data_IF_789626519477
#
_entry.id   IF_789626519477
#
_cell.length_a   1.000
_cell.length_b   1.000
_cell.length_c   1.000
_cell.angle_alpha   90.00
_cell.angle_beta   90.00
_cell.angle_gamma   90.00
#
_symmetry.space_group_name_H-M   'P 1'
#
loop_
_entity.id
_entity.type
_entity.pdbx_description
1 polymer ?
#
# COMPACT_ATOMS: atom_id res chain seq x y z
N UNK A 1 -28.05 -31.63 51.35
CA UNK A 1 -26.90 -31.56 52.07
C UNK A 1 -25.73 -30.79 50.57
N UNK A 2 -25.30 -29.70 50.47
CA UNK A 2 -24.98 -29.50 49.28
C UNK A 2 -23.27 -29.54 49.43
N UNK A 3 -22.48 -30.28 48.44
CA UNK A 3 -21.44 -29.95 48.59
C UNK A 3 -20.44 -29.14 47.03
N UNK A 4 -20.67 -27.96 47.36
CA UNK A 4 -19.24 -27.37 46.45
C UNK A 4 -17.62 -28.24 46.45
N UNK A 5 -17.77 -28.46 45.92
CA UNK A 5 -16.77 -27.23 44.00
C UNK A 5 -15.92 -26.39 44.53
N UNK A 6 -14.29 -26.90 44.28
CA UNK A 6 -13.24 -26.27 44.63
C UNK A 6 -12.06 -27.09 43.57
N UNK A 7 -11.76 -26.37 42.34
CA UNK A 7 -11.33 -26.06 41.85
C UNK A 7 -9.77 -25.39 42.26
N UNK A 8 -9.01 -26.55 41.75
CA UNK A 8 -7.92 -26.34 41.58
C UNK A 8 -7.35 -26.77 39.85
N UNK A 9 -7.79 -25.62 39.31
CA UNK A 9 -7.28 -25.20 38.01
C UNK A 9 -6.50 -24.78 37.97
N UNK A 10 -5.66 -25.63 37.73
CA UNK A 10 -3.99 -25.58 37.08
C UNK A 10 -3.74 -24.69 36.01
N UNK A 11 -3.44 -23.44 36.20
CA UNK A 11 -3.20 -22.35 34.84
C UNK A 11 -2.06 -23.04 34.48
N UNK A 12 -2.04 -24.51 33.75
CA UNK A 12 -1.39 -24.80 32.62
C UNK A 12 -1.91 -24.16 31.65
N UNK A 13 -0.88 -22.84 31.37
CA UNK A 13 -0.69 -21.69 29.81
C UNK A 13 -0.33 -22.60 28.82
N UNK A 14 -1.54 -23.06 28.31
CA UNK A 14 -1.21 -23.99 27.01
C UNK A 14 -0.88 -22.94 25.78
N UNK A 15 0.21 -22.29 26.51
CA UNK A 15 1.80 -22.18 25.58
C UNK A 15 1.81 -23.09 23.96
N UNK A 16 0.53 -23.77 23.51
CA UNK A 16 0.55 -24.62 22.81
C UNK A 16 1.20 -24.37 21.61
N UNK A 17 2.57 -23.47 21.43
CA UNK A 17 3.77 -23.84 20.83
C UNK A 17 3.10 -23.52 18.90
N UNK A 18 2.40 -22.43 18.62
CA UNK A 18 1.51 -22.44 17.59
C UNK A 18 2.69 -22.64 16.26
N UNK A 19 2.10 -24.16 15.78
CA UNK A 19 3.20 -24.05 14.83
C UNK A 19 3.00 -23.63 13.66
N UNK A 20 2.31 -22.76 13.23
CA UNK A 20 1.71 -21.74 12.77
C UNK A 20 0.74 -20.24 13.07
N UNK A 21 1.09 -19.20 12.50
CA UNK A 21 0.06 -17.89 12.79
C UNK A 21 -0.69 -17.49 11.87
N UNK A 22 -2.12 -17.28 12.36
CA UNK A 22 -2.66 -16.95 11.09
C UNK A 22 -3.16 -15.91 10.95
N UNK A 23 -3.22 -15.09 9.77
CA UNK A 23 -3.35 -14.16 9.19
C UNK A 23 -4.77 -13.95 8.44
N UNK A 24 -5.88 -13.01 8.73
CA UNK A 24 -7.52 -12.97 8.09
C UNK A 24 -7.55 -11.88 7.59
N UNK A 25 -7.84 -11.72 6.55
CA UNK A 25 -8.79 -10.87 5.58
C UNK A 25 -10.12 -10.25 6.80
N UNK A 26 -9.94 -8.82 6.52
CA UNK A 26 -10.90 -8.25 6.91
C UNK A 26 -12.23 -7.91 6.21
N UNK A 27 -12.04 -8.10 5.07
CA UNK A 27 -12.92 -8.13 3.97
C UNK A 27 -13.31 -9.25 3.09
N UNK A 28 -12.31 -10.08 3.17
CA UNK A 28 -12.79 -11.34 2.89
C UNK A 28 -12.96 -12.71 3.56
N UNK A 29 -12.99 -12.41 4.51
CA UNK A 29 -12.45 -13.61 5.44
C UNK A 29 -11.51 -14.46 5.35
N UNK A 30 -10.86 -14.48 4.41
CA UNK A 30 -9.89 -15.27 3.50
C UNK A 30 -8.17 -15.34 4.78
N UNK A 31 -8.61 -16.67 5.33
CA UNK A 31 -7.32 -17.06 5.98
C UNK A 31 -6.01 -17.69 5.49
N UNK A 32 -4.80 -16.99 5.81
CA UNK A 32 -3.74 -17.57 5.63
C UNK A 32 -2.92 -18.04 7.00
N UNK A 33 -2.06 -19.63 6.57
CA UNK A 33 -1.12 -19.64 7.64
C UNK A 33 -0.25 -20.31 7.26
N UNK A 34 0.51 -19.30 8.21
CA UNK A 34 2.04 -19.41 8.08
C UNK A 34 2.72 -20.13 8.86
N UNK A 35 4.13 -20.71 8.96
CA UNK A 35 5.23 -21.03 9.63
C UNK A 35 5.24 -20.22 10.93
N UNK A 36 5.68 -20.65 12.35
CA UNK A 36 6.30 -19.69 13.07
C UNK A 36 7.45 -19.16 12.43
N UNK A 37 8.15 -18.20 13.27
CA UNK A 37 9.28 -17.27 12.29
C UNK A 37 9.20 -16.94 10.76
N UNK A 38 7.79 -17.20 10.61
CA UNK A 38 7.56 -16.32 9.22
C UNK A 38 7.67 -14.53 8.98
N UNK A 39 8.92 -14.38 8.34
CA UNK A 39 8.68 -12.00 8.54
C UNK A 39 7.51 -11.83 7.73
N UNK A 40 7.09 -10.72 8.23
CA UNK A 40 5.68 -10.47 7.62
C UNK A 40 6.22 -9.82 6.19
N UNK A 41 6.73 -9.25 5.26
CA UNK A 41 7.22 -9.45 3.98
C UNK A 41 7.14 -10.53 2.73
N UNK A 42 7.40 -11.60 3.62
CA UNK A 42 7.01 -12.99 2.88
C UNK A 42 5.38 -13.10 2.57
N UNK A 43 4.89 -13.12 4.36
CA UNK A 43 3.69 -13.30 4.47
C UNK A 43 2.70 -12.23 3.57
N UNK A 44 2.97 -10.68 3.32
CA UNK A 44 2.34 -9.99 2.64
C UNK A 44 2.88 -10.12 0.81
N UNK A 45 3.86 -10.92 0.43
CA UNK A 45 4.08 -11.23 -0.83
C UNK A 45 3.50 -12.26 -1.40
N UNK A 46 3.16 -13.00 -0.16
CA UNK A 46 1.84 -14.76 -0.50
C UNK A 46 1.03 -14.41 -0.70
N UNK A 47 0.15 -12.74 0.52
CA UNK A 47 -0.94 -12.28 0.23
C UNK A 47 -1.54 -12.19 -0.76
N UNK A 48 -0.58 -11.05 -1.42
CA UNK A 48 -0.87 -10.08 -2.77
C UNK A 48 -1.14 -10.95 -3.91
N UNK A 49 -0.23 -11.97 -3.66
CA UNK A 49 0.14 -12.83 -5.12
C UNK A 49 -0.83 -13.86 -4.73
N UNK A 50 -1.75 -14.46 -4.18
CA UNK A 50 -2.70 -15.66 -3.89
C UNK A 50 -4.04 -14.47 -4.06
N UNK A 51 -4.31 -13.07 -3.89
CA UNK A 51 -5.12 -12.16 -4.86
C UNK A 51 -5.99 -11.77 -6.01
N UNK A 52 -4.42 -12.28 -6.38
CA UNK A 52 -4.55 -12.05 -8.03
C UNK A 52 -5.91 -12.79 -8.63
N UNK A 53 -6.37 -13.68 -8.08
CA UNK A 53 -7.66 -14.71 -8.81
C UNK A 53 -9.12 -13.58 -8.57
N UNK A 54 -9.04 -12.74 -7.99
CA UNK A 54 -10.19 -11.83 -7.75
C UNK A 54 -9.84 -10.31 -8.38
N UNK A 55 -10.42 -11.00 -9.67
CA UNK A 55 -10.30 -9.28 -11.05
C UNK A 55 -10.54 -8.11 -10.54
N UNK A 56 -11.19 -7.63 -9.85
CA UNK A 56 -11.81 -6.53 -9.89
C UNK A 56 -11.63 -5.54 -8.21
N UNK A 57 -11.73 -5.84 -7.26
CA UNK A 57 -11.57 -4.98 -6.34
C UNK A 57 -10.51 -4.58 -5.03
N UNK A 58 -9.40 -5.45 -5.21
CA UNK A 58 -8.44 -5.55 -3.70
C UNK A 58 -7.36 -4.84 -4.14
N UNK A 59 -6.91 -3.38 -3.90
CA UNK A 59 -5.89 -2.93 -3.76
C UNK A 59 -4.87 -4.47 -2.88
N UNK A 60 -3.88 -3.87 -3.16
CA UNK A 60 -2.52 -4.82 -2.72
C UNK A 60 -2.39 -4.43 -0.97
N UNK A 61 -2.86 -5.45 0.09
CA UNK A 61 -2.17 -4.92 1.30
C UNK A 61 -0.66 -4.59 1.16
N UNK A 62 -0.83 -3.84 2.26
CA UNK A 62 0.56 -2.40 2.21
C UNK A 62 0.98 -2.84 3.58
N UNK A 63 0.74 -3.80 4.86
CA UNK A 63 1.22 -4.27 6.10
C UNK A 63 0.22 -5.05 6.69
N UNK A 64 0.98 -6.05 7.64
CA UNK A 64 0.56 -7.06 8.53
C UNK A 64 0.03 -6.21 9.80
N UNK A 65 -1.22 -6.02 10.50
CA UNK A 65 -1.15 -5.82 11.84
C UNK A 65 -1.75 -6.91 12.90
N UNK A 66 -1.64 -6.93 13.84
CA UNK A 66 -2.56 -7.28 14.94
C UNK A 66 -3.37 -6.16 15.72
N UNK A 67 -5.03 -7.09 15.80
CA UNK A 67 -5.88 -6.10 16.34
C UNK A 67 -6.49 -6.57 17.11
N UNK A 68 -7.30 -6.00 18.20
CA UNK A 68 -8.11 -6.47 19.29
C UNK A 68 -9.25 -5.07 19.64
N UNK A 69 -10.18 -6.01 20.30
CA UNK A 69 -11.49 -4.81 20.32
C UNK A 69 -10.99 -3.88 21.76
N UNK A 70 -11.34 -2.45 21.13
CA UNK A 70 -10.55 -1.62 22.16
C UNK A 70 -9.00 -1.06 22.12
N UNK A 71 -8.40 -1.65 21.39
CA UNK A 71 -6.98 -1.80 21.79
C UNK A 71 -6.37 -0.99 20.50
N UNK A 72 -5.56 -0.47 20.46
CA UNK A 72 -4.37 0.64 19.47
C UNK A 72 -4.08 -1.02 18.54
N UNK A 73 -4.26 -0.89 17.32
CA UNK A 73 -3.47 -2.34 16.23
C UNK A 73 -1.83 -2.19 16.93
N UNK A 74 -1.17 -3.75 16.48
CA UNK A 74 0.48 -3.56 16.21
C UNK A 74 0.71 -3.76 15.05
N UNK A 75 1.40 -3.29 14.81
CA UNK A 75 1.85 -2.61 12.97
C UNK A 75 3.29 -3.24 13.10
N UNK A 76 3.47 -4.77 12.22
CA UNK A 76 4.82 -5.40 11.64
C UNK A 76 4.92 -4.81 10.72
N UNK A 77 6.20 -4.26 11.23
CA UNK A 77 7.40 -3.89 9.97
C UNK A 77 8.10 -5.19 8.98
N UNK A 78 8.44 -4.46 7.90
CA UNK A 78 8.63 -6.40 6.49
C UNK A 78 9.36 -7.21 7.27
N UNK A 79 10.32 -6.73 8.13
CA UNK A 79 11.56 -8.03 8.68
C UNK A 79 11.11 -8.75 9.85
N UNK A 80 9.51 -8.12 10.41
CA UNK A 80 9.64 -8.92 11.61
C UNK A 80 8.56 -10.07 11.48
N UNK A 81 9.03 -10.66 12.67
CA UNK A 81 8.00 -11.92 12.56
C UNK A 81 7.05 -11.94 13.23
N UNK A 82 5.75 -12.33 12.12
CA UNK A 82 4.65 -12.66 13.01
C UNK A 82 4.23 -13.24 13.96
N UNK A 83 3.30 -12.98 14.76
CA UNK A 83 3.73 -13.59 16.26
C UNK A 83 2.42 -13.45 16.59
N UNK A 84 1.56 -14.69 17.20
CA UNK A 84 0.17 -14.29 17.94
C UNK A 84 -0.04 -13.88 19.27
N UNK A 85 -0.38 -12.82 19.23
CA UNK A 85 -0.73 -12.30 20.85
C UNK A 85 -1.36 -12.72 21.67
N UNK A 86 -2.34 -13.78 20.92
CA UNK A 86 -3.22 -14.87 21.73
C UNK A 86 -4.52 -14.51 21.81
N UNK A 87 -5.44 -14.47 23.03
CA UNK A 87 -6.85 -14.91 22.82
C UNK A 87 -7.63 -13.05 22.85
N UNK A 88 -8.03 -12.83 21.62
CA UNK A 88 -8.68 -11.74 21.43
C UNK A 88 -8.11 -10.84 20.39
N UNK A 89 -6.40 -11.04 20.14
CA UNK A 89 -5.84 -10.41 18.78
C UNK A 89 -5.80 -11.64 17.47
N UNK A 90 -6.24 -10.73 16.53
CA UNK A 90 -6.22 -11.17 15.04
C UNK A 90 -5.72 -10.70 14.29
N UNK A 91 -4.49 -11.28 13.37
CA UNK A 91 -3.37 -10.68 12.75
C UNK A 91 -4.21 -10.34 11.22
N UNK A 92 -4.13 -9.24 10.57
CA UNK A 92 -5.00 -9.00 9.35
C UNK A 92 -4.07 -8.19 8.33
N UNK A 93 -4.34 -8.48 6.84
CA UNK A 93 -3.70 -7.82 5.99
C UNK A 93 -4.21 -6.06 5.89
N UNK A 94 -3.57 -5.48 5.65
CA UNK A 94 -4.47 -4.09 5.76
C UNK A 94 -4.03 -3.38 4.28
N UNK A 95 -5.20 -2.98 4.12
CA UNK A 95 -4.71 -2.12 2.36
C UNK A 95 -5.15 -0.11 2.17
N UNK A 96 -4.50 0.49 2.10
CA UNK A 96 -4.23 1.75 2.06
C UNK A 96 -5.50 2.35 1.57
N UNK A 97 -6.39 2.14 1.13
CA UNK A 97 -7.59 2.53 0.70
C UNK A 97 -8.84 2.23 2.27
N UNK A 98 -8.16 1.36 3.34
CA UNK A 98 -9.29 1.08 4.57
C UNK A 98 -9.23 2.18 5.47
N UNK A 99 -9.86 3.58 5.33
CA UNK A 99 -9.68 4.72 5.72
C UNK A 99 -9.53 4.68 7.21
N UNK A 100 -8.69 5.58 7.54
CA UNK A 100 -8.83 6.05 8.93
C UNK A 100 -7.09 5.85 10.05
N UNK A 101 -6.09 5.63 9.28
CA UNK A 101 -4.80 6.48 9.98
C UNK A 101 -4.31 6.79 8.92
N UNK A 102 -3.78 7.92 8.45
CA UNK A 102 -2.12 8.32 8.03
C UNK A 102 -1.58 8.71 8.81
N UNK A 103 -0.90 7.75 9.89
CA UNK A 103 0.32 7.68 9.89
C UNK A 103 1.57 8.02 9.34
N UNK A 104 1.97 9.10 8.82
CA UNK A 104 3.08 8.99 8.47
C UNK A 104 3.95 7.79 8.59
N UNK A 105 3.98 7.09 7.18
CA UNK A 105 5.19 6.03 7.66
C UNK A 105 6.47 6.39 6.96
N UNK A 106 7.60 6.09 7.66
CA UNK A 106 8.85 7.04 7.56
C UNK A 106 9.06 6.37 6.08
N UNK A 107 9.71 6.94 5.32
CA UNK A 107 9.59 7.16 4.17
C UNK A 107 10.66 6.16 3.55
N UNK A 108 11.47 5.17 4.43
CA UNK A 108 12.20 4.36 4.47
C UNK A 108 11.06 2.89 4.22
N UNK A 109 9.66 3.21 4.30
CA UNK A 109 8.88 1.66 3.99
C UNK A 109 8.72 2.13 2.53
N UNK A 110 8.79 3.13 1.88
CA UNK A 110 8.48 3.24 0.69
C UNK A 110 9.50 2.79 -0.26
N UNK A 111 10.97 2.46 0.31
CA UNK A 111 11.88 1.53 -0.33
C UNK A 111 11.98 -0.05 -0.07
N UNK A 112 10.95 -0.43 1.06
CA UNK A 112 10.59 -2.00 1.10
C UNK A 112 9.64 -2.05 0.11
N UNK A 113 9.38 -1.65 -0.49
CA UNK A 113 8.46 -2.18 -1.62
C UNK A 113 8.90 -3.42 -2.23
N UNK A 114 8.45 -4.63 -1.96
CA UNK A 114 9.18 -5.70 -2.51
C UNK A 114 8.73 -5.25 -4.18
N UNK A 115 9.29 -5.40 -5.46
CA UNK A 115 9.86 -5.38 -6.66
C UNK A 115 9.41 -6.71 -7.13
N UNK A 116 7.76 -7.22 -7.47
CA UNK A 116 7.48 -7.53 -7.79
C UNK A 116 8.44 -8.57 -9.13
N UNK A 117 9.29 -9.86 -8.98
CA UNK A 117 10.27 -10.40 -9.54
C UNK A 117 8.99 -11.98 -10.00
N UNK A 118 8.53 -12.10 -11.35
CA UNK A 118 7.27 -13.58 -11.47
C UNK A 118 8.37 -14.31 -11.78
N UNK A 119 8.25 -15.64 -10.91
CA UNK A 119 8.79 -17.15 -11.10
C UNK A 119 9.58 -16.93 -12.29
N UNK A 120 10.83 -17.31 -12.64
CA UNK A 120 11.57 -17.84 -13.36
C UNK A 120 11.02 -18.89 -14.29
N UNK A 121 10.04 -19.41 -15.53
CA UNK A 121 9.81 -20.60 -16.35
C UNK A 121 10.86 -20.41 -17.14
N UNK A 122 11.51 -21.77 -17.11
CA UNK A 122 12.57 -22.48 -18.13
C UNK A 122 12.16 -22.24 -19.27
N UNK A 123 12.19 -21.40 -20.31
CA UNK A 123 11.77 -21.65 -21.51
C UNK A 123 12.82 -20.73 -22.55
N UNK A 124 13.17 -21.34 -23.29
CA UNK A 124 14.76 -20.77 -23.90
C UNK A 124 14.41 -20.35 -25.19
N UNK A 125 13.58 -19.74 -25.19
CA UNK A 125 13.38 -18.92 -26.51
C UNK A 125 12.30 -17.14 -26.23
N UNK A 126 13.50 -16.37 -25.96
CA UNK A 126 12.74 -14.96 -26.62
C UNK A 126 13.72 -14.44 -26.37
N UNK A 127 15.32 -13.57 -26.99
CA UNK A 127 16.09 -12.48 -26.52
C UNK A 127 15.56 -11.35 -26.58
N UNK A 128 14.53 -10.82 -26.53
CA UNK A 128 14.32 -9.20 -26.24
C UNK A 128 14.52 -8.59 -24.83
N UNK A 129 15.61 -7.96 -24.57
CA UNK A 129 15.60 -7.03 -23.63
C UNK A 129 15.05 -5.88 -24.13
N UNK A 130 13.76 -5.58 -23.95
CA UNK A 130 13.26 -4.23 -23.60
C UNK A 130 12.78 -3.96 -22.39
N UNK A 131 13.72 -3.36 -21.68
CA UNK A 131 14.34 -2.52 -20.64
C UNK A 131 13.04 -1.36 -20.86
N UNK A 132 12.29 -1.20 -21.02
CA UNK A 132 11.56 0.28 -20.56
C UNK A 132 10.73 0.45 -19.56
N UNK A 133 10.84 0.94 -18.33
CA UNK A 133 9.62 1.44 -17.89
C UNK A 133 8.90 1.84 -18.12
N UNK A 134 7.60 1.32 -18.06
CA UNK A 134 6.29 1.65 -18.61
C UNK A 134 5.57 2.49 -18.02
N UNK A 135 5.97 3.89 -18.27
CA UNK A 135 6.41 5.57 -18.04
C UNK A 135 4.36 4.91 -18.76
N UNK A 136 3.46 5.53 -17.83
CA UNK A 136 1.52 5.16 -18.20
C UNK A 136 1.77 6.33 -19.10
N UNK A 137 1.09 5.63 -19.86
CA UNK A 137 0.01 6.91 -21.49
C UNK A 137 -0.62 7.74 -20.69
N UNK A 138 -1.16 7.66 -19.49
CA UNK A 138 -1.89 8.57 -18.46
C UNK A 138 -0.97 9.65 -18.20
N UNK A 139 0.16 9.45 -17.47
CA UNK A 139 1.46 10.16 -17.09
C UNK A 139 2.03 11.04 -18.34
N UNK A 140 1.84 10.04 -19.44
CA UNK A 140 2.80 11.11 -20.60
C UNK A 140 1.48 11.65 -21.33
N UNK A 141 0.52 11.50 -21.11
CA UNK A 141 -0.77 12.48 -21.73
C UNK A 141 -0.97 13.62 -20.63
N UNK A 142 -0.43 13.72 -19.83
CA UNK A 142 -0.60 14.73 -18.40
C UNK A 142 0.11 15.50 -18.63
N UNK A 143 1.96 15.39 -18.82
CA UNK A 143 2.72 15.99 -19.29
C UNK A 143 2.65 16.65 -20.86
N UNK A 144 2.48 16.22 -21.77
CA UNK A 144 1.29 17.11 -22.60
C UNK A 144 0.58 17.93 -22.82
N UNK A 145 -0.08 17.75 -21.79
CA UNK A 145 -1.36 18.37 -21.76
C UNK A 145 -0.73 19.80 -21.02
N UNK A 146 -0.20 19.85 -20.13
CA UNK A 146 0.56 20.65 -19.02
C UNK A 146 1.64 21.31 -20.20
N UNK A 147 2.47 21.47 -21.03
CA UNK A 147 3.23 21.51 -21.91
C UNK A 147 2.18 22.26 -23.08
N UNK A 148 1.09 22.37 -23.23
CA UNK A 148 0.26 22.75 -24.36
C UNK A 148 -0.41 23.70 -23.87
N UNK A 149 -0.50 23.89 -22.79
CA UNK A 149 -1.20 25.11 -21.77
C UNK A 149 -0.26 25.82 -21.55
N UNK A 150 0.89 25.83 -21.08
CA UNK A 150 2.05 26.38 -21.03
C UNK A 150 2.21 27.19 -22.66
N UNK A 151 2.49 26.11 -23.61
CA UNK A 151 2.10 27.57 -24.91
C UNK A 151 1.36 28.10 -24.72
N UNK A 152 -0.03 27.68 -24.57
CA UNK A 152 -1.12 28.86 -25.11
C UNK A 152 -1.28 29.91 -23.99
N UNK A 153 -0.85 29.37 -22.77
CA UNK A 153 -1.09 30.93 -22.19
C UNK A 153 0.31 31.92 -22.25
N UNK A 154 1.34 31.47 -22.57
CA UNK A 154 2.83 31.95 -23.09
C UNK A 154 2.37 32.74 -24.70
N UNK A 155 1.86 31.99 -25.45
CA UNK A 155 1.73 32.51 -26.44
C UNK A 155 0.70 34.00 -26.29
N UNK A 156 -0.76 34.03 -25.06
CA UNK A 156 -1.47 35.35 -25.35
C UNK A 156 -0.81 36.04 -24.22
N UNK A 157 0.60 35.69 -23.63
CA UNK A 157 0.69 36.88 -23.17
C UNK A 157 2.09 37.63 -23.56
N UNK A 158 2.37 36.73 -24.35
CA UNK A 158 3.11 37.49 -25.80
C UNK A 158 2.58 37.98 -26.05
N UNK A 159 1.30 37.99 -27.39
CA UNK A 159 0.06 38.73 -27.72
C UNK A 159 -0.12 39.76 -26.69
N UNK A 160 -0.14 39.86 -25.43
CA UNK A 160 -0.80 40.76 -24.49
C UNK A 160 0.74 41.78 -24.79
N UNK A 161 2.17 41.50 -24.24
CA UNK A 161 2.90 42.39 -24.25
C UNK A 161 3.27 42.66 -25.56
N UNK A 162 3.12 42.29 -26.92
CA UNK A 162 3.43 42.80 -28.34
C UNK A 162 2.00 43.80 -28.83
N UNK A 163 1.03 43.77 -27.81
CA UNK A 163 -0.28 44.56 -28.25
C UNK A 163 -0.01 45.86 -26.80
N UNK A 164 1.09 45.32 -25.94
CA UNK A 164 1.08 46.56 -24.78
C UNK A 164 1.38 47.88 -25.52
N UNK A 165 2.04 48.33 -25.99
CA UNK A 165 2.18 49.69 -26.46
C UNK A 165 1.13 50.73 -26.94
N UNK A 166 0.43 49.47 -27.78
CA UNK A 166 -0.83 49.93 -28.59
C UNK A 166 -1.68 50.08 -27.28
N UNK A 167 -1.85 48.99 -26.62
CA UNK A 167 -3.03 49.28 -25.11
C UNK A 167 -2.62 50.55 -24.45
N UNK A 168 -1.41 50.58 -24.39
CA UNK A 168 -1.14 52.22 -23.09
C UNK A 168 -1.22 53.14 -24.26
N UNK A 169 -1.16 53.32 -25.70
CA UNK A 169 -1.39 54.53 -26.06
C UNK A 169 -3.09 54.24 -26.10
N UNK A 170 -3.62 53.61 -26.22
CA UNK A 170 -4.97 53.20 -26.19
C UNK A 170 -5.80 53.18 -24.72
N UNK A 171 -4.97 53.23 -23.62
CA UNK A 171 -5.53 53.78 -22.31
C UNK A 171 -5.27 54.90 -21.79
N UNK A 172 -4.03 55.75 -22.55
CA UNK A 172 -3.94 57.29 -22.15
C UNK A 172 -2.97 57.32 -21.13
N UNK A 173 -2.06 56.66 -21.02
CA UNK A 173 -0.57 57.14 -20.07
C UNK A 173 0.61 58.08 -20.80
N UNK A 174 0.15 58.78 -21.25
CA UNK A 174 0.92 60.23 -21.68
C UNK A 174 2.04 60.69 -20.32
N UNK A 175 2.72 59.79 -20.12
CA UNK A 175 3.81 60.87 -18.90
C UNK A 175 4.33 62.00 -20.15
N UNK A 176 5.24 62.77 -20.18
CA UNK A 176 4.97 63.89 -20.27
C UNK A 176 6.36 64.04 -21.01
#
# INVERSE_FOLDING_TARGET
>A
MAEQKDEAEVNQSTEQSQSFVEVISRSTGKTWRFAAGTEAKFALKFINSSSVDSILANQPATYVEAVKDGEVPVIFGPNSILVNYGKGWKLQPVTETTKGFSRGMPDDYAAARPEYIPPVSDNPHSAERNSQAALSPVYIGKILLVFVLMFLIGAVFTLLLDNLPQLLSRYGLDVE
#
